data_IF_688392371657
#
_entry.id   IF_688392371657
#
_cell.length_a   1.000
_cell.length_b   1.000
_cell.length_c   1.000
_cell.angle_alpha   90.00
_cell.angle_beta   90.00
_cell.angle_gamma   90.00
#
_symmetry.space_group_name_H-M   'P 1'
#
loop_
_entity.id
_entity.type
_entity.pdbx_description
1 polymer ?
#
# COMPACT_ATOMS: atom_id res chain seq x y z
N UNK A 1 -14.95 -28.03 51.00
CA UNK A 1 -15.32 -28.38 49.50
C UNK A 1 -15.26 -27.17 48.95
N UNK A 2 -14.09 -26.46 48.28
CA UNK A 2 -14.01 -26.29 46.66
C UNK A 2 -15.25 -25.33 45.77
N UNK A 3 -13.96 -24.32 45.70
CA UNK A 3 -14.21 -23.52 44.46
C UNK A 3 -15.45 -22.51 44.17
N UNK A 4 -15.19 -21.20 44.04
CA UNK A 4 -15.09 -20.84 42.62
C UNK A 4 -14.17 -19.28 42.88
N UNK A 5 -12.95 -19.26 42.12
CA UNK A 5 -11.78 -18.25 42.13
C UNK A 5 -13.19 -17.80 40.73
N UNK A 6 -13.48 -16.42 40.90
CA UNK A 6 -13.59 -15.86 40.12
C UNK A 6 -12.30 -14.78 39.95
N UNK A 7 -11.54 -15.51 38.36
CA UNK A 7 -10.99 -14.41 38.01
C UNK A 7 -11.19 -13.65 36.82
N UNK A 8 -11.36 -12.66 36.84
CA UNK A 8 -11.54 -11.58 35.78
C UNK A 8 -10.28 -11.41 34.99
N UNK A 9 -10.27 -11.87 33.70
CA UNK A 9 -9.32 -11.82 32.57
C UNK A 9 -9.82 -10.07 32.46
N UNK A 10 -8.45 -9.64 32.88
CA UNK A 10 -8.49 -7.84 32.04
C UNK A 10 -8.03 -8.12 30.98
N UNK A 11 -8.57 -8.19 29.92
CA UNK A 11 -8.17 -7.96 28.22
C UNK A 11 -7.25 -6.34 28.37
N UNK A 12 -6.14 -6.36 28.41
CA UNK A 12 -5.28 -4.87 27.92
C UNK A 12 -5.31 -4.80 27.04
N UNK A 13 -5.96 -4.38 26.25
CA UNK A 13 -6.46 -3.29 24.91
C UNK A 13 -5.34 -2.20 24.91
N UNK A 14 -4.17 -3.14 24.01
CA UNK A 14 -2.47 -1.97 24.00
C UNK A 14 -3.29 -1.23 22.79
N UNK A 15 -2.91 0.03 23.06
CA UNK A 15 -3.25 1.68 21.97
C UNK A 15 -2.53 0.75 20.54
N UNK A 16 -3.14 0.65 19.72
CA UNK A 16 -2.79 0.85 18.47
C UNK A 16 -2.00 2.07 17.94
N UNK A 17 -0.97 2.36 17.84
CA UNK A 17 -0.24 3.73 17.77
C UNK A 17 -0.87 3.51 15.97
N UNK A 18 -1.35 4.81 15.55
CA UNK A 18 -1.54 5.38 14.82
C UNK A 18 -0.34 5.54 13.54
N UNK A 19 -0.17 4.58 12.46
CA UNK A 19 0.59 4.84 11.50
C UNK A 19 1.42 6.72 11.54
N UNK A 20 2.93 6.19 11.02
CA UNK A 20 3.43 7.46 11.03
C UNK A 20 3.33 7.75 9.77
N UNK A 21 3.17 9.25 9.34
CA UNK A 21 3.62 9.42 7.65
C UNK A 21 4.11 8.78 6.74
N UNK A 22 5.82 8.89 7.36
CA UNK A 22 6.47 8.22 6.79
C UNK A 22 6.08 6.32 6.53
N UNK A 23 5.45 5.72 7.68
CA UNK A 23 5.05 4.32 7.37
C UNK A 23 4.05 4.54 6.57
N UNK A 24 3.20 5.54 6.74
CA UNK A 24 1.91 5.32 5.36
C UNK A 24 2.32 5.50 3.86
N UNK A 25 3.17 6.41 3.76
CA UNK A 25 3.70 6.88 2.37
C UNK A 25 4.76 5.77 1.93
N UNK A 26 5.57 4.50 2.82
CA UNK A 26 6.40 3.60 2.24
C UNK A 26 5.41 2.54 2.05
N UNK A 27 3.81 2.03 2.58
CA UNK A 27 3.13 1.17 2.61
C UNK A 27 2.28 1.77 1.15
N UNK A 28 2.25 2.79 1.07
CA UNK A 28 1.26 3.04 0.16
C UNK A 28 2.31 2.87 -1.29
N UNK A 29 3.24 3.21 -1.21
CA UNK A 29 4.42 2.87 -2.22
C UNK A 29 4.62 1.99 -2.38
N UNK A 30 4.96 0.63 -1.97
CA UNK A 30 4.63 -0.72 -1.94
C UNK A 30 3.44 -0.81 -2.45
N UNK A 31 2.18 -0.80 -1.89
CA UNK A 31 0.92 -1.16 -2.73
C UNK A 31 0.73 -0.80 -4.50
N UNK A 32 1.21 0.56 -4.27
CA UNK A 32 1.23 1.20 -5.75
C UNK A 32 2.09 0.13 -6.40
N UNK A 33 3.06 0.08 -6.25
CA UNK A 33 4.04 -0.60 -7.28
C UNK A 33 3.78 -2.26 -7.36
N UNK A 34 3.09 -2.82 -6.44
CA UNK A 34 2.75 -4.43 -6.33
C UNK A 34 1.22 -4.36 -7.16
N UNK A 35 0.63 -3.10 -7.39
CA UNK A 35 -0.37 -3.05 -8.28
C UNK A 35 -0.34 -2.70 -10.09
N UNK A 36 0.89 -1.77 -9.87
CA UNK A 36 1.48 -1.36 -11.24
C UNK A 36 2.07 -3.02 -11.89
N UNK A 37 2.61 -3.72 -10.93
CA UNK A 37 3.35 -5.10 -11.34
C UNK A 37 2.68 -5.88 -12.06
N UNK A 38 1.13 -5.69 -11.06
CA UNK A 38 0.27 -6.81 -11.37
C UNK A 38 -0.54 -6.32 -12.93
N UNK A 39 -0.78 -4.40 -13.06
CA UNK A 39 -1.36 -4.20 -14.62
C UNK A 39 -0.28 -4.26 -15.39
N UNK A 40 1.02 -4.52 -15.08
CA UNK A 40 1.63 -4.47 -16.40
C UNK A 40 3.31 -5.70 -15.73
N UNK A 41 3.09 -6.88 -16.02
CA UNK A 41 4.18 -7.74 -15.45
C UNK A 41 5.08 -8.11 -16.05
N UNK A 42 5.52 -7.91 -17.47
CA UNK A 42 6.30 -8.15 -18.05
C UNK A 42 7.60 -6.96 -18.10
N UNK A 43 7.09 -5.84 -17.56
CA UNK A 43 8.03 -4.66 -16.83
C UNK A 43 8.38 -4.99 -15.33
N UNK A 44 7.62 -5.72 -14.64
CA UNK A 44 8.28 -6.34 -13.95
C UNK A 44 8.96 -7.44 -13.53
N UNK A 45 9.35 -8.61 -14.60
CA UNK A 45 10.06 -9.29 -14.69
C UNK A 45 11.56 -8.83 -15.48
N UNK A 46 11.17 -8.14 -16.35
CA UNK A 46 12.15 -7.64 -17.03
C UNK A 46 13.20 -6.38 -16.38
N UNK A 47 12.60 -6.12 -14.98
CA UNK A 47 13.04 -5.20 -14.03
C UNK A 47 13.97 -6.23 -12.84
N UNK A 48 13.59 -7.71 -13.24
CA UNK A 48 14.19 -8.62 -11.98
C UNK A 48 13.62 -9.33 -11.04
N UNK A 49 11.75 -8.83 -11.31
CA UNK A 49 11.08 -9.24 -10.26
C UNK A 49 10.03 -10.22 -10.45
N UNK A 50 11.01 -11.59 -9.92
CA UNK A 50 10.45 -12.71 -10.94
C UNK A 50 8.73 -13.44 -10.01
N UNK A 51 8.72 -12.53 -9.04
CA UNK A 51 6.87 -12.61 -8.54
C UNK A 51 5.54 -12.99 -9.59
N UNK A 52 5.97 -11.86 -10.59
CA UNK A 52 5.30 -11.56 -11.56
C UNK A 52 5.47 -12.37 -12.60
N UNK A 53 6.37 -13.71 -13.09
CA UNK A 53 6.63 -14.27 -14.45
C UNK A 53 5.15 -15.71 -14.99
N UNK A 54 4.43 -15.42 -13.73
CA UNK A 54 3.57 -16.29 -14.54
C UNK A 54 2.28 -15.89 -14.85
N UNK A 55 2.55 -14.27 -14.73
CA UNK A 55 1.11 -13.66 -15.23
C UNK A 55 1.49 -12.63 -16.67
N UNK A 56 0.20 -12.58 -17.20
CA UNK A 56 0.25 -11.60 -18.73
C UNK A 56 -0.58 -10.12 -18.19
N UNK A 57 -0.48 -9.18 -18.66
CA UNK A 57 -1.40 -7.94 -18.65
C UNK A 57 -2.85 -8.17 -19.71
N UNK A 58 -3.53 -7.47 -18.93
CA UNK A 58 -4.87 -8.11 -19.53
C UNK A 58 -5.36 -6.41 -20.59
N UNK A 59 -4.37 -5.33 -20.91
CA UNK A 59 -4.70 -4.07 -20.73
C UNK A 59 -5.62 -3.70 -22.21
N UNK A 60 -6.04 -4.54 -22.85
CA UNK A 60 -7.42 -3.93 -24.26
C UNK A 60 -8.27 -4.39 -23.53
N UNK A 61 -8.74 -5.04 -22.79
CA UNK A 61 -10.13 -5.48 -22.06
C UNK A 61 -10.54 -3.44 -21.24
N UNK A 62 -11.74 -3.03 -22.04
CA UNK A 62 -12.43 -1.58 -21.40
C UNK A 62 -12.33 -1.76 -19.62
N UNK A 63 -13.41 -3.31 -19.02
CA UNK A 63 -13.12 -3.46 -17.58
C UNK A 63 -11.94 -2.90 -17.30
N UNK A 64 -10.89 -3.36 -17.71
CA UNK A 64 -9.35 -3.67 -17.02
C UNK A 64 -8.69 -2.24 -17.18
N UNK A 65 -9.19 -1.35 -18.16
CA UNK A 65 -8.25 -0.29 -18.17
C UNK A 65 -9.07 0.46 -16.85
N UNK A 66 -10.49 0.66 -16.94
CA UNK A 66 -11.49 0.86 -16.19
C UNK A 66 -10.83 0.85 -14.87
N UNK A 67 -10.40 -0.49 -14.36
CA UNK A 67 -9.74 -0.94 -13.09
C UNK A 67 -8.35 -0.88 -12.62
N UNK A 68 -7.13 -0.24 -14.04
CA UNK A 68 -6.60 0.22 -13.81
C UNK A 68 -6.69 1.94 -12.77
N UNK A 69 -6.92 2.67 -13.86
CA UNK A 69 -7.50 4.00 -13.70
C UNK A 69 -7.59 4.28 -11.97
N UNK A 70 -9.06 3.47 -11.98
CA UNK A 70 -9.67 3.44 -10.89
C UNK A 70 -8.79 3.25 -9.77
N UNK A 71 -7.69 2.23 -9.50
CA UNK A 71 -6.97 2.15 -8.99
C UNK A 71 -5.58 3.15 -8.94
N UNK A 72 -5.32 3.83 -9.70
CA UNK A 72 -4.01 5.20 -9.81
C UNK A 72 -4.88 6.10 -9.00
N UNK A 73 -5.82 6.39 -9.38
CA UNK A 73 -6.66 7.67 -8.89
C UNK A 73 -6.67 7.08 -7.07
N UNK A 74 -7.26 5.96 -6.93
CA UNK A 74 -7.38 5.72 -5.41
C UNK A 74 -6.13 5.68 -4.78
N UNK A 75 -5.01 5.39 -5.59
CA UNK A 75 -3.74 5.98 -4.78
C UNK A 75 -3.45 7.09 -5.06
N UNK A 76 -3.40 8.29 -5.46
CA UNK A 76 -3.48 9.95 -5.72
C UNK A 76 -4.24 10.19 -4.35
N UNK A 77 -5.61 9.86 -4.09
CA UNK A 77 -6.30 10.30 -3.52
C UNK A 77 -5.98 10.10 -1.68
N UNK A 78 -5.46 9.14 -1.69
CA UNK A 78 -4.53 8.35 -0.66
C UNK A 78 -3.34 9.39 -0.42
N UNK A 79 -2.33 9.46 -1.59
CA UNK A 79 -1.25 10.21 -1.64
C UNK A 79 -1.59 11.74 -0.97
N UNK A 80 -2.47 12.06 -1.09
CA UNK A 80 -2.89 13.93 -0.68
C UNK A 80 -3.33 13.82 0.78
N UNK A 81 -3.29 12.58 1.06
CA UNK A 81 -3.59 12.60 2.65
C UNK A 81 -2.35 12.49 3.52
N UNK A 82 -1.07 12.42 2.99
CA UNK A 82 0.23 12.48 3.52
C UNK A 82 0.34 13.55 3.39
N UNK A 83 0.57 13.85 4.49
CA UNK A 83 1.38 15.53 4.17
C UNK A 83 2.82 15.60 4.15
N UNK A 84 3.01 16.81 3.17
CA UNK A 84 4.60 16.52 2.84
C UNK A 84 5.47 17.34 3.60
N UNK A 85 4.80 17.91 4.21
CA UNK A 85 5.56 19.00 5.59
C UNK A 85 6.03 18.19 6.77
N UNK A 86 5.19 17.27 6.98
CA UNK A 86 5.71 16.01 8.05
C UNK A 86 6.82 15.16 7.61
N UNK A 87 7.21 14.94 6.41
CA UNK A 87 8.17 14.26 5.58
C UNK A 87 9.38 14.27 5.39
N UNK A 88 10.43 13.82 5.81
CA UNK A 88 11.85 14.00 5.91
C UNK A 88 12.22 14.54 4.36
N UNK A 89 13.27 14.75 4.18
CA UNK A 89 13.30 15.96 2.42
C UNK A 89 13.79 14.25 1.42
N UNK A 90 14.41 13.13 1.71
CA UNK A 90 14.55 12.11 0.23
C UNK A 90 12.73 11.46 0.54
N UNK A 91 11.59 11.49 1.77
CA UNK A 91 10.38 11.04 1.12
C UNK A 91 9.58 12.00 0.58
N UNK A 92 9.69 12.79 0.82
CA UNK A 92 9.27 14.23 0.07
C UNK A 92 9.21 14.17 -1.38
N UNK A 93 10.62 13.67 -2.06
CA UNK A 93 10.91 13.66 -3.57
C UNK A 93 10.30 11.83 -3.76
N UNK A 94 9.89 10.97 -2.70
CA UNK A 94 9.50 9.75 -3.38
C UNK A 94 7.79 9.92 -3.24
N UNK A 95 7.29 10.95 -2.48
CA UNK A 95 6.23 11.32 -3.04
C UNK A 95 5.44 11.70 -4.17
N UNK A 96 6.38 12.99 -4.40
CA UNK A 96 6.27 14.19 -5.08
C UNK A 96 6.88 12.38 -7.17
N UNK A 97 7.19 12.02 -6.64
CA UNK A 97 7.45 11.13 -7.47
C UNK A 97 6.50 9.97 -7.82
N UNK A 98 5.87 9.31 -6.70
CA UNK A 98 4.61 8.67 -6.75
C UNK A 98 3.05 9.15 -7.03
N UNK A 99 3.57 11.31 -6.65
CA UNK A 99 2.71 12.02 -7.55
C UNK A 99 2.04 11.82 -9.27
N UNK A 100 3.50 12.05 -9.56
CA UNK A 100 3.63 11.90 -10.72
C UNK A 100 4.08 10.51 -11.92
N UNK A 101 3.62 9.95 -11.15
CA UNK A 101 3.92 8.37 -11.59
C UNK A 101 2.63 7.71 -12.92
#
# INVERSE_FOLDING_TARGET
MRLLALTFALALALPVQAATPSQRLADLATRYYDAQSRFDPLTATGSGDNRFDDQLALALAPAERARRFAAYRGFLKELATVPATALPAGERLTRELLENS
#
